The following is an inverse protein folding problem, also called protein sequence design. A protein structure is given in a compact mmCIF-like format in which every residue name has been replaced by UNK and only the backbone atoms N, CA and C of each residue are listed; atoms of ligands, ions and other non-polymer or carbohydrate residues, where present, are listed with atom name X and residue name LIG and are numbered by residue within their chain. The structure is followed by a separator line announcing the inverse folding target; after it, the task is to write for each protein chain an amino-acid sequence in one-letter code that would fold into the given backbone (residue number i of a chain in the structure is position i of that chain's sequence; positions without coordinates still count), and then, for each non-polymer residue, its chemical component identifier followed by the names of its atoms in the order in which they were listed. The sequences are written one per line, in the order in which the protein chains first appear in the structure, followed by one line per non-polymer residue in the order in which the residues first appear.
data_IF_220930847601
#
_entry.id   IF_220930847601
#
_cell.length_a   1.000
_cell.length_b   1.000
_cell.length_c   1.000
_cell.angle_alpha   90.00
_cell.angle_beta   90.00
_cell.angle_gamma   90.00
#
_symmetry.space_group_name_H-M   'P 1'
#
loop_
_entity.id
_entity.type
_entity.pdbx_description
1 polymer ?
#
# COMPACT_ATOMS: atom_id res chain seq x y z
N UNK A 1 -0.55 -2.12 -10.16
CA UNK A 1 0.34 -2.54 -10.43
C UNK A 1 0.39 -4.44 -9.54
N UNK A 2 0.06 -4.36 -8.22
CA UNK A 2 -0.19 -5.27 -7.62
C UNK A 2 -1.42 -6.24 -8.06
N UNK A 3 -2.76 -5.95 -8.59
CA UNK A 3 -3.79 -6.60 -9.44
C UNK A 3 -3.31 -7.11 -10.28
N UNK A 4 -2.41 -6.06 -11.50
CA UNK A 4 -2.24 -6.98 -12.79
C UNK A 4 -1.02 -7.91 -12.66
N UNK A 5 -0.30 -7.98 -11.46
CA UNK A 5 0.86 -8.96 -11.79
C UNK A 5 -0.16 -10.01 -11.10
N UNK A 6 -0.82 -10.27 -10.52
CA UNK A 6 -2.08 -11.14 -9.86
C UNK A 6 -2.50 -12.32 -11.26
N UNK A 7 -3.12 -11.11 -11.83
CA UNK A 7 -4.06 -11.56 -13.30
C UNK A 7 -2.65 -12.15 -14.41
N UNK A 8 -1.89 -12.19 -13.98
CA UNK A 8 -0.56 -12.45 -14.80
C UNK A 8 0.24 -13.60 -14.18
N UNK A 9 -0.25 -14.25 -13.12
CA UNK A 9 0.32 -15.49 -11.92
C UNK A 9 0.73 -16.25 -13.48
N UNK A 10 -0.48 -17.22 -13.80
CA UNK A 10 -0.07 -18.20 -14.33
C UNK A 10 0.79 -18.31 -15.78
N UNK A 11 1.01 -16.56 -16.27
CA UNK A 11 2.22 -16.20 -16.97
C UNK A 11 3.62 -16.70 -16.51
N UNK A 12 3.69 -16.01 -15.42
CA UNK A 12 4.75 -16.37 -14.71
C UNK A 12 5.28 -17.71 -14.07
N UNK A 13 3.69 -18.54 -13.87
CA UNK A 13 4.47 -20.04 -13.36
C UNK A 13 4.85 -20.47 -14.70
N UNK A 14 4.45 -20.21 -15.87
CA UNK A 14 4.56 -20.81 -16.90
C UNK A 14 6.51 -20.76 -17.48
N UNK A 15 6.78 -19.54 -16.88
CA UNK A 15 8.31 -19.18 -17.25
C UNK A 15 8.75 -19.52 -16.35
N UNK A 16 8.32 -19.72 -15.21
CA UNK A 16 9.25 -20.33 -14.25
C UNK A 16 9.39 -22.13 -14.71
N UNK A 17 8.38 -22.77 -15.65
CA UNK A 17 8.75 -24.38 -15.99
C UNK A 17 9.26 -24.43 -17.58
N UNK A 18 8.96 -23.26 -18.35
CA UNK A 18 9.42 -23.15 -19.92
C UNK A 18 10.32 -22.31 -20.74
N UNK A 19 10.61 -21.51 -19.22
CA UNK A 19 12.19 -19.99 -19.98
C UNK A 19 13.22 -20.58 -18.69
N UNK A 20 13.88 -21.02 -19.20
CA UNK A 20 15.54 -21.62 -18.22
C UNK A 20 16.54 -20.18 -18.18
N UNK A 21 16.14 -19.22 -19.10
CA UNK A 21 17.01 -18.23 -18.67
C UNK A 21 15.96 -17.25 -17.61
N UNK A 22 15.14 -16.94 -17.04
CA UNK A 22 14.01 -16.59 -16.17
C UNK A 22 14.53 -17.15 -14.89
N UNK A 23 14.53 -18.76 -14.93
CA UNK A 23 15.07 -19.62 -13.99
C UNK A 23 16.32 -19.48 -13.11
N UNK A 24 17.63 -19.31 -14.35
CA UNK A 24 18.63 -19.08 -13.80
C UNK A 24 18.85 -17.44 -13.46
N UNK A 25 18.07 -16.60 -14.43
CA UNK A 25 18.19 -15.34 -13.21
C UNK A 25 18.41 -14.92 -12.21
N UNK A 26 17.25 -16.37 -11.36
CA UNK A 26 17.25 -16.13 -9.96
C UNK A 26 18.03 -16.97 -9.18
N UNK A 27 18.99 -18.09 -9.85
CA UNK A 27 19.87 -18.60 -9.34
C UNK A 27 21.22 -18.51 -9.07
N UNK A 28 21.60 -17.24 -10.66
CA UNK A 28 22.67 -16.88 -10.11
C UNK A 28 23.14 -15.50 -9.46
N UNK A 29 23.75 -16.57 -8.22
CA UNK A 29 24.74 -15.48 -7.36
C UNK A 29 25.60 -14.35 -7.89
N UNK A 30 24.74 -13.22 -8.29
CA UNK A 30 25.75 -12.38 -8.97
C UNK A 30 26.78 -11.97 -7.66
N UNK A 31 28.00 -11.43 -8.24
CA UNK A 31 29.14 -10.88 -7.84
C UNK A 31 28.60 -10.01 -6.64
N UNK A 32 27.26 -9.46 -7.10
CA UNK A 32 27.00 -8.13 -6.05
C UNK A 32 26.15 -8.91 -4.65
N UNK A 33 26.38 -7.54 -3.99
CA UNK A 33 25.91 -7.68 -2.49
C UNK A 33 24.55 -8.03 -2.07
N UNK A 34 23.66 -8.25 -3.51
CA UNK A 34 22.38 -8.53 -2.77
C UNK A 34 22.01 -9.69 -3.71
N UNK A 35 22.16 -11.09 -2.99
CA UNK A 35 20.85 -12.38 -3.59
C UNK A 35 19.40 -11.97 -4.28
N UNK A 36 19.58 -11.42 -5.68
CA UNK A 36 17.96 -11.83 -6.09
C UNK A 36 17.44 -12.71 -5.32
N UNK A 37 15.92 -12.19 -5.37
CA UNK A 37 15.07 -12.47 -5.18
C UNK A 37 13.79 -13.10 -5.92
N UNK A 38 13.68 -14.16 -5.77
CA UNK A 38 12.54 -15.10 -6.70
C UNK A 38 12.47 -16.15 -7.02
N UNK A 39 11.85 -16.95 -8.39
CA UNK A 39 10.70 -16.48 -8.16
C UNK A 39 9.66 -16.80 -7.75
N UNK A 40 7.93 -15.41 -7.69
CA UNK A 40 7.43 -15.67 -6.76
C UNK A 40 6.83 -16.95 -6.59
N UNK A 41 6.62 -17.27 -5.27
CA UNK A 41 5.69 -18.49 -4.65
C UNK A 41 4.08 -18.18 -4.61
N UNK A 42 4.00 -19.64 -3.85
CA UNK A 42 2.28 -19.61 -3.70
C UNK A 42 2.15 -18.31 -2.71
N UNK A 43 2.97 -18.43 -1.94
CA UNK A 43 2.86 -17.30 -0.66
C UNK A 43 2.60 -15.82 -0.81
N UNK A 44 3.89 -15.71 -2.00
CA UNK A 44 3.79 -14.22 -2.12
C UNK A 44 2.63 -13.95 -2.69
N UNK A 45 1.71 -14.97 -4.06
CA UNK A 45 0.62 -14.24 -4.34
C UNK A 45 0.12 -14.68 -3.91
N UNK A 46 -0.72 -15.08 -2.69
CA UNK A 46 -1.60 -14.73 -1.71
C UNK A 46 -1.58 -13.86 -0.84
N UNK A 47 -0.41 -13.58 -0.18
CA UNK A 47 0.10 -12.21 0.03
C UNK A 47 -0.20 -10.56 -0.86
N UNK A 48 0.21 -10.84 -1.88
CA UNK A 48 -0.22 -9.84 -2.93
C UNK A 48 -1.83 -9.83 -2.99
N UNK A 49 -2.73 -10.79 -2.97
CA UNK A 49 -3.97 -10.67 -2.68
C UNK A 49 -4.24 -9.53 -1.52
N UNK A 50 -3.85 -10.10 -0.20
CA UNK A 50 -4.28 -9.54 0.78
C UNK A 50 -3.57 -8.13 0.46
N UNK A 51 -2.55 -7.71 -0.03
CA UNK A 51 -2.05 -6.48 0.06
C UNK A 51 -2.58 -5.29 -0.97
N UNK A 52 -3.22 -5.95 -2.14
CA UNK A 52 -4.20 -5.25 -2.88
C UNK A 52 -5.76 -4.81 -1.95
N UNK A 53 -6.28 -5.46 -0.82
CA UNK A 53 -7.46 -5.80 -0.61
C UNK A 53 -6.58 -4.15 0.70
N UNK A 54 -5.79 -4.45 0.80
CA UNK A 54 -5.49 -3.60 2.69
C UNK A 54 -4.46 -2.15 1.69
N UNK A 55 -4.13 -2.16 0.65
CA UNK A 55 -3.82 -0.35 -0.11
C UNK A 55 -4.93 0.28 -0.86
N UNK A 56 -6.16 -1.06 -0.99
CA UNK A 56 -7.08 -0.57 -1.72
C UNK A 56 -7.54 1.20 -1.51
N UNK A 57 -7.92 1.34 -0.52
CA UNK A 57 -8.67 2.41 0.45
C UNK A 57 -7.47 3.60 0.71
N UNK A 58 -6.26 3.65 0.68
CA UNK A 58 -4.99 4.33 0.73
C UNK A 58 -4.64 4.87 -0.68
N UNK A 59 -4.71 3.84 -1.97
CA UNK A 59 -4.97 4.24 -3.17
C UNK A 59 -5.92 5.01 -3.58
N UNK A 60 -6.90 5.29 -3.16
CA UNK A 60 -8.15 6.18 -3.61
C UNK A 60 -8.15 7.23 -2.99
N UNK A 61 -7.77 7.11 -1.66
CA UNK A 61 -7.36 8.73 -0.78
C UNK A 61 -6.03 9.31 -1.35
N UNK A 62 -5.33 8.77 -1.75
CA UNK A 62 -4.15 9.32 -2.46
C UNK A 62 -4.40 9.89 -4.07
N UNK A 63 -5.39 8.74 -4.73
CA UNK A 63 -5.32 9.38 -6.29
C UNK A 63 -6.84 10.70 -6.05
N UNK A 64 -7.12 10.36 -5.21
CA UNK A 64 -8.39 12.15 -4.33
C UNK A 64 -7.05 13.51 -4.39
N UNK A 65 -6.70 13.29 -3.59
CA UNK A 65 -5.41 13.96 -3.25
C UNK A 65 -4.11 14.46 -4.50
N UNK A 66 -4.32 13.97 -5.35
CA UNK A 66 -3.30 14.33 -6.82
C UNK A 66 -4.44 14.48 -7.77
N UNK A 67 -5.63 15.02 -7.70
CA UNK A 67 -6.36 15.37 -8.20
C UNK A 67 -5.72 17.29 -8.46
N UNK A 68 -5.34 17.74 -9.55
CA UNK A 68 -4.90 19.17 -9.90
C UNK A 68 -5.95 20.17 -10.39
N UNK A 69 -7.43 19.56 -11.00
CA UNK A 69 -8.35 20.24 -11.60
C UNK A 69 -9.11 20.58 -10.45
N UNK A 70 -9.31 20.27 -9.41
CA UNK A 70 -9.89 20.70 -8.29
C UNK A 70 -9.48 20.83 -6.84
N UNK A 71 -10.49 21.48 -6.10
CA UNK A 71 -9.47 21.92 -4.91
C UNK A 71 -9.50 20.32 -4.04
N UNK A 72 -8.31 19.74 -3.36
CA UNK A 72 -8.33 18.66 -2.50
C UNK A 72 -8.54 19.23 -1.21
N UNK A 73 -8.46 20.16 -0.91
CA UNK A 73 -8.22 20.59 0.98
C UNK A 73 -9.37 20.58 1.64
N UNK A 74 -10.55 21.08 0.86
CA UNK A 74 -11.84 20.70 1.45
C UNK A 74 -12.06 19.03 1.93
N UNK A 75 -11.87 18.21 0.82
CA UNK A 75 -11.97 16.68 1.55
C UNK A 75 -10.71 16.09 2.36
N UNK A 76 -9.41 17.25 3.01
CA UNK A 76 -8.64 16.86 3.91
C UNK A 76 -9.10 15.90 5.19
N UNK A 77 -10.12 16.56 5.83
CA UNK A 77 -10.90 15.93 7.09
C UNK A 77 -10.98 14.31 6.78
N UNK A 78 -11.84 14.43 6.11
CA UNK A 78 -13.04 13.28 5.76
C UNK A 78 -11.75 12.15 5.20
N UNK A 79 -10.73 12.31 4.64
CA UNK A 79 -9.50 11.77 4.12
C UNK A 79 -9.00 11.14 5.37
N UNK A 80 -8.62 11.97 6.31
CA UNK A 80 -7.64 11.67 7.67
C UNK A 80 -8.54 10.77 8.10
N UNK A 81 -9.72 11.08 8.48
CA UNK A 81 -10.92 10.58 9.16
C UNK A 81 -10.72 8.74 8.66
N UNK A 82 -10.85 8.73 7.45
CA UNK A 82 -11.00 6.95 7.04
C UNK A 82 -9.79 6.58 7.10
N UNK A 83 -7.89 7.33 7.07
CA UNK A 83 -7.49 6.29 7.00
C UNK A 83 -6.82 6.02 8.23
N UNK A 84 -7.43 7.24 9.69
CA UNK A 84 -7.05 6.70 11.03
C UNK A 84 -7.94 5.43 11.39
N UNK A 85 -9.15 5.29 10.75
CA UNK A 85 -10.54 4.32 11.30
C UNK A 85 -9.87 3.24 10.38
N UNK A 86 -9.23 3.08 9.17
CA UNK A 86 -8.68 2.01 8.68
C UNK A 86 -7.41 1.36 9.30
N UNK A 87 -6.43 2.28 9.96
CA UNK A 87 -4.96 2.21 10.16
C UNK A 87 -6.03 0.96 11.34
N UNK A 88 -6.94 1.64 12.52
CA UNK A 88 -7.27 1.09 13.31
C UNK A 88 -7.91 -0.39 13.15
N UNK A 89 -8.72 -0.10 12.71
CA UNK A 89 -9.49 -1.10 12.39
C UNK A 89 -8.63 -2.67 11.75
N UNK A 90 -7.50 -2.29 10.92
CA UNK A 90 -6.36 -3.52 10.25
C UNK A 90 -5.57 -3.69 11.32
N UNK A 91 -5.30 -2.91 12.69
CA UNK A 91 -4.13 -3.25 13.11
C UNK A 91 -4.94 -4.15 14.26
N UNK A 92 -6.09 -4.49 14.45
CA UNK A 92 -6.83 -5.45 15.24
C UNK A 92 -7.30 -6.47 14.28
N UNK A 93 -7.02 -7.08 13.34
CA UNK A 93 -7.04 -8.08 12.76
C UNK A 93 -6.45 -8.98 12.80
N UNK A 94 -7.11 -10.50 12.25
CA UNK A 94 -6.70 -11.63 12.71
C UNK A 94 -5.31 -12.09 12.02
N UNK A 95 -4.94 -11.64 10.71
CA UNK A 95 -3.64 -11.90 10.00
C UNK A 95 -3.15 -11.02 10.81
N UNK A 96 -1.75 -11.79 11.17
CA UNK A 96 -0.70 -11.25 11.64
C UNK A 96 -0.04 -10.33 10.49
N UNK A 97 0.29 -10.72 9.17
CA UNK A 97 0.92 -10.03 8.39
C UNK A 97 0.02 -8.47 8.20
N UNK A 98 -1.01 -8.79 8.07
CA UNK A 98 -2.13 -7.37 8.18
C UNK A 98 -1.63 -6.18 9.34
N UNK A 99 -2.03 -6.31 10.27
CA UNK A 99 -1.94 -6.31 11.79
C UNK A 99 -0.74 -5.84 11.87
N UNK A 100 0.79 -6.15 11.68
CA UNK A 100 2.00 -5.80 11.32
C UNK A 100 2.59 -4.73 10.80
N UNK A 101 1.51 -4.72 9.85
CA UNK A 101 1.90 -3.74 8.64
C UNK A 101 0.86 -2.62 9.05
N UNK A 102 0.11 -2.62 9.72
CA UNK A 102 -1.22 -1.04 9.88
C UNK A 102 -0.40 -1.17 11.12
N UNK A 103 -0.05 -1.52 12.17
CA UNK A 103 0.96 -0.76 12.83
C UNK A 103 1.67 -0.03 12.77
N UNK A 104 2.60 -0.76 12.10
CA UNK A 104 3.72 0.15 11.48
C UNK A 104 3.21 1.46 10.63
N UNK A 105 1.97 1.56 9.69
CA UNK A 105 1.43 2.83 9.18
C UNK A 105 1.08 3.63 9.89
N UNK A 106 0.64 3.29 10.50
CA UNK A 106 -0.09 3.76 12.06
C UNK A 106 0.52 4.66 13.10
N UNK A 107 2.00 3.86 13.42
CA UNK A 107 2.94 4.89 13.47
C UNK A 107 3.52 5.98 12.77
N UNK A 108 3.73 5.77 11.38
CA UNK A 108 4.08 6.76 11.06
C UNK A 108 3.30 8.01 10.53
N UNK A 109 1.60 7.34 10.46
CA UNK A 109 0.77 8.13 10.19
C UNK A 109 0.86 8.91 11.75
N UNK A 110 0.90 8.57 12.30
CA UNK A 110 0.33 9.43 13.91
C UNK A 110 1.65 10.09 14.35
N UNK A 111 2.64 9.86 13.90
CA UNK A 111 4.17 10.76 14.02
C UNK A 111 3.99 12.03 12.64
N UNK A 112 3.28 11.57 11.62
CA UNK A 112 3.48 12.63 10.50
C UNK A 112 2.38 13.62 10.93
N UNK A 113 1.41 13.33 11.56
CA UNK A 113 0.02 14.35 11.78
C UNK A 113 -0.20 14.76 12.79
N UNK A 114 1.05 13.84 14.36
CA UNK A 114 0.80 14.80 15.98
C UNK A 114 -0.57 15.06 16.08
N UNK A 115 -1.75 14.53 15.39
CA UNK A 115 -3.18 15.22 15.78
C UNK A 115 -3.28 16.44 15.34
N UNK A 116 -4.75 16.43 15.39
CA UNK A 116 -5.36 17.47 14.88
C UNK A 116 -4.79 19.05 15.47
N UNK A 117 -4.57 18.74 16.72
CA UNK A 117 -4.13 20.06 17.38
C UNK A 117 -3.22 20.79 16.59
N UNK A 118 -2.02 19.87 15.99
CA UNK A 118 -0.68 20.22 15.32
C UNK A 118 -0.91 20.46 14.18
N UNK A 119 -2.25 20.26 13.54
CA UNK A 119 -2.61 20.52 11.92
C UNK A 119 -2.29 21.52 11.42
N UNK A 120 -2.00 21.86 10.27
CA UNK A 120 -2.15 23.12 9.83
C UNK A 120 -3.70 23.94 9.84
N UNK A 121 -3.81 24.83 10.43
CA UNK A 121 -4.87 25.78 10.64
C UNK A 121 -5.45 25.64 9.20
N UNK A 122 -5.00 26.60 8.25
CA UNK A 122 -5.56 26.16 6.95
C UNK A 122 -6.09 24.81 6.24
N UNK A 123 -5.98 23.71 6.49
CA UNK A 123 -6.33 22.37 6.22
C UNK A 123 -7.79 22.65 6.49
N UNK A 124 -7.81 23.21 8.15
CA UNK A 124 -9.63 23.51 8.79
C UNK A 124 -10.13 24.15 8.29
N UNK A 125 -9.53 25.57 8.25
CA UNK A 125 -10.32 26.52 7.40
C UNK A 125 -11.14 26.21 6.19
N UNK A 126 -10.20 25.50 5.15
CA UNK A 126 -10.82 24.87 4.13
C UNK A 126 -11.47 23.99 4.43
N UNK A 127 -11.74 22.68 4.73
CA UNK A 127 -12.96 22.33 5.36
C UNK A 127 -14.17 22.89 5.89
N UNK A 128 -13.94 24.14 6.75
CA UNK A 128 -15.43 24.87 7.51
C UNK A 128 -16.03 25.70 6.50
N UNK A 129 -15.04 25.66 5.74
CA UNK A 129 -15.73 27.13 4.64
C UNK A 129 -16.15 26.33 2.93
N UNK A 130 -16.13 24.80 2.96
CA UNK A 130 -16.51 23.96 1.95
C UNK A 130 -17.98 24.23 2.14
N UNK A 131 -19.08 24.76 1.45
CA UNK A 131 -19.81 25.29 1.03
C UNK A 131 -21.00 24.05 1.28
#
# INVERSE_FOLDING_TARGET
MLESAVKLRKAFERMGEEDLHYVNYFRDDDQSEQKRIGPPNCDDWDNAKVFINFLATFYDITLDFSASLHVTSNIYFKSWCTIRNQLISLSTEIDPLVSKIAVSMKQKFDKYWKGLEQTNNLLILAVVLDP
#
